data_IF_350392857525
#
_entry.id   IF_350392857525
#
_cell.length_a   1.000
_cell.length_b   1.000
_cell.length_c   1.000
_cell.angle_alpha   90.00
_cell.angle_beta   90.00
_cell.angle_gamma   90.00
#
_symmetry.space_group_name_H-M   'P 1'
#
loop_
_entity.id
_entity.type
_entity.pdbx_description
1 polymer ?
#
# COMPACT_ATOMS: atom_id res chain seq x y z
N UNK A 1 -81.77 22.35 -3.41
CA UNK A 1 -81.17 23.66 -3.67
C UNK A 1 -79.47 23.14 -3.13
N UNK A 2 -78.29 22.96 -4.23
CA UNK A 2 -77.11 23.50 -3.76
C UNK A 2 -76.48 22.57 -3.43
N UNK A 3 -75.73 21.34 -4.05
CA UNK A 3 -74.53 20.99 -3.68
C UNK A 3 -73.29 21.65 -2.87
N UNK A 4 -72.25 20.82 -2.20
CA UNK A 4 -70.92 20.84 -2.16
C UNK A 4 -70.12 19.57 -1.58
N UNK A 5 -69.40 19.00 -2.87
CA UNK A 5 -68.52 17.80 -2.02
C UNK A 5 -66.94 18.73 -2.09
N UNK A 6 -65.65 17.79 -2.07
CA UNK A 6 -64.94 17.29 -0.85
C UNK A 6 -63.90 18.30 -0.57
N UNK A 7 -63.08 18.28 0.46
CA UNK A 7 -61.68 18.61 0.74
C UNK A 7 -61.11 17.67 1.23
N UNK A 8 -59.61 16.62 0.51
CA UNK A 8 -59.34 16.02 0.88
C UNK A 8 -57.80 15.20 1.04
N UNK A 9 -57.24 15.35 2.03
CA UNK A 9 -55.97 15.22 2.55
C UNK A 9 -55.51 14.57 3.27
N UNK A 10 -54.32 12.95 2.93
CA UNK A 10 -54.05 12.09 3.93
C UNK A 10 -52.95 12.43 3.84
N UNK A 11 -52.92 12.48 5.05
CA UNK A 11 -51.52 12.83 6.05
C UNK A 11 -50.48 11.49 5.45
N UNK A 12 -49.71 11.60 4.58
CA UNK A 12 -48.76 10.88 4.67
C UNK A 12 -47.32 11.33 5.61
N UNK A 13 -46.76 10.47 6.68
CA UNK A 13 -45.36 10.55 6.21
C UNK A 13 -44.94 9.63 7.59
N UNK A 14 -45.36 8.94 8.76
CA UNK A 14 -45.42 8.28 10.05
C UNK A 14 -44.81 6.70 10.31
N UNK A 15 -44.51 6.16 9.13
CA UNK A 15 -44.73 4.54 8.95
C UNK A 15 -43.82 3.94 8.00
N UNK A 16 -42.74 4.43 7.65
CA UNK A 16 -41.64 4.26 7.06
C UNK A 16 -40.63 4.11 7.77
N UNK A 17 -40.68 4.43 9.13
CA UNK A 17 -39.22 3.84 9.94
C UNK A 17 -39.24 2.78 10.41
N UNK A 18 -39.18 1.50 9.51
CA UNK A 18 -38.88 0.41 10.14
C UNK A 18 -38.62 -0.99 9.10
N UNK A 19 -37.67 -0.45 8.20
CA UNK A 19 -36.78 -1.38 7.36
C UNK A 19 -35.64 -0.82 6.96
N UNK A 20 -35.05 -1.27 7.65
CA UNK A 20 -33.37 -1.26 7.62
C UNK A 20 -32.52 -2.13 8.45
N UNK A 21 -32.44 -3.41 7.31
CA UNK A 21 -30.77 -3.85 7.24
C UNK A 21 -30.61 -5.25 8.56
N UNK A 22 -31.17 -6.37 8.27
CA UNK A 22 -30.97 -7.88 8.78
C UNK A 22 -29.58 -7.91 7.32
N UNK A 23 -28.01 -8.13 7.88
CA UNK A 23 -27.42 -8.22 6.88
C UNK A 23 -26.96 -9.56 6.78
N UNK A 24 -27.67 -10.55 5.98
CA UNK A 24 -26.87 -11.74 5.71
C UNK A 24 -25.61 -12.28 5.21
N UNK A 25 -24.65 -12.00 6.55
CA UNK A 25 -23.41 -12.90 5.91
C UNK A 25 -23.35 -14.41 5.58
N UNK A 26 -23.40 -14.37 4.67
CA UNK A 26 -23.13 -15.56 3.68
C UNK A 26 -21.85 -15.50 2.82
N UNK A 27 -21.12 -16.53 3.73
CA UNK A 27 -19.67 -17.15 3.53
C UNK A 27 -19.86 -17.46 1.70
N UNK A 28 -19.12 -16.75 0.71
CA UNK A 28 -18.86 -17.74 -0.48
C UNK A 28 -19.94 -16.51 -1.35
N UNK A 29 -20.26 -15.12 -1.24
CA UNK A 29 -21.10 -14.64 -1.95
C UNK A 29 -21.13 -14.77 -3.35
N UNK A 30 -21.86 -15.30 -4.53
CA UNK A 30 -22.70 -14.67 -5.06
C UNK A 30 -23.62 -13.59 -5.00
N UNK A 31 -22.75 -12.43 -5.09
CA UNK A 31 -24.08 -11.23 -4.73
C UNK A 31 -25.03 -11.55 -5.73
N UNK A 32 -26.40 -11.34 -5.25
CA UNK A 32 -27.91 -11.16 -6.31
C UNK A 32 -28.03 -10.17 -6.13
N UNK A 33 -27.45 -9.18 -7.76
CA UNK A 33 -27.93 -7.59 -7.99
C UNK A 33 -29.41 -7.30 -7.94
N UNK A 34 -30.32 -6.76 -7.14
CA UNK A 34 -31.89 -6.40 -7.19
C UNK A 34 -32.05 -5.08 -8.12
N UNK A 35 -32.65 -5.30 -8.96
CA UNK A 35 -33.15 -4.50 -9.78
C UNK A 35 -33.26 -3.13 -9.20
N UNK A 36 -33.84 -2.81 -7.78
CA UNK A 36 -33.79 -1.44 -6.78
C UNK A 36 -32.24 -1.11 -6.92
N UNK A 37 -31.61 -2.09 -6.58
CA UNK A 37 -30.13 -1.83 -6.13
C UNK A 37 -29.56 -0.67 -7.89
N UNK A 38 -29.99 -1.71 -9.11
CA UNK A 38 -29.68 -0.84 -9.75
C UNK A 38 -30.54 0.72 -10.31
N UNK A 39 -31.57 0.89 -10.61
CA UNK A 39 -32.37 2.21 -10.29
C UNK A 39 -31.40 2.61 -8.86
N UNK A 40 -31.43 2.69 -7.93
CA UNK A 40 -30.26 3.57 -7.32
C UNK A 40 -29.18 3.53 -6.85
N UNK A 41 -28.54 3.14 -8.24
CA UNK A 41 -27.34 3.17 -8.32
C UNK A 41 -26.22 2.35 -7.40
N UNK A 42 -27.04 1.48 -6.60
CA UNK A 42 -26.45 1.05 -5.15
C UNK A 42 -25.66 -0.29 -5.30
N UNK A 43 -25.84 -1.01 -6.45
CA UNK A 43 -24.86 -2.03 -6.83
C UNK A 43 -23.32 -1.77 -6.64
N UNK A 44 -22.87 -0.89 -7.09
CA UNK A 44 -21.52 -0.52 -6.81
C UNK A 44 -20.71 -0.02 -5.98
N UNK A 45 -21.95 -0.16 -4.43
CA UNK A 45 -21.27 0.68 -3.05
C UNK A 45 -21.16 -0.38 -2.26
N UNK A 46 -21.23 -1.59 -2.77
CA UNK A 46 -20.88 -2.96 -1.50
C UNK A 46 -19.26 -3.28 -1.61
N UNK A 47 -18.48 -2.69 -0.73
CA UNK A 47 -17.37 -2.51 -0.52
C UNK A 47 -16.63 -3.39 -0.95
N UNK A 48 -15.25 -3.80 -1.57
CA UNK A 48 -14.55 -4.83 -2.11
C UNK A 48 -14.03 -5.27 -0.58
N UNK A 49 -14.50 -6.68 -0.28
CA UNK A 49 -13.74 -7.45 1.08
C UNK A 49 -12.46 -7.15 1.39
N UNK A 50 -12.29 -6.35 2.51
CA UNK A 50 -10.51 -6.09 2.74
C UNK A 50 -9.48 -6.89 2.14
N UNK A 51 -8.85 -6.06 1.56
CA UNK A 51 -7.81 -7.12 0.82
C UNK A 51 -6.70 -7.94 2.26
N UNK A 52 -6.51 -8.73 1.64
CA UNK A 52 -5.56 -9.43 2.78
C UNK A 52 -3.99 -9.19 2.02
N UNK A 53 -3.34 -7.60 2.67
CA UNK A 53 -2.87 -7.41 2.12
C UNK A 53 -1.45 -7.58 3.28
N UNK A 54 -1.46 -8.46 4.07
CA UNK A 54 -0.51 -9.05 4.85
C UNK A 54 0.27 -10.09 4.07
N UNK A 55 -0.18 -10.64 3.21
CA UNK A 55 0.27 -12.43 2.76
C UNK A 55 1.56 -11.20 1.32
N UNK A 56 1.01 -10.35 0.63
CA UNK A 56 1.70 -9.26 -0.06
C UNK A 56 2.83 -8.63 0.37
N UNK A 57 3.12 -8.10 1.51
CA UNK A 57 4.12 -7.10 2.14
C UNK A 57 5.11 -8.27 2.87
N UNK A 58 4.68 -9.46 3.17
CA UNK A 58 5.57 -10.17 3.56
C UNK A 58 6.31 -10.77 2.67
N UNK A 59 5.57 -11.14 1.53
CA UNK A 59 6.61 -11.78 0.02
C UNK A 59 7.45 -10.68 -0.31
N UNK A 60 6.97 -9.48 -0.54
CA UNK A 60 7.82 -8.29 -1.07
C UNK A 60 9.20 -8.38 -0.08
N UNK A 61 9.13 -8.10 0.69
CA UNK A 61 9.79 -7.91 2.18
C UNK A 61 11.25 -9.32 1.99
N UNK A 62 10.79 -10.26 1.55
CA UNK A 62 11.38 -11.28 1.72
C UNK A 62 12.09 -11.40 0.48
N UNK A 63 11.37 -11.03 -1.38
CA UNK A 63 12.12 -10.89 -2.41
C UNK A 63 13.56 -9.92 -2.27
N UNK A 64 12.65 -8.92 -1.54
CA UNK A 64 14.19 -7.35 -1.54
C UNK A 64 15.01 -7.82 -0.59
N UNK A 65 14.68 -8.63 0.08
CA UNK A 65 15.68 -8.86 1.32
C UNK A 65 17.21 -10.20 0.61
N UNK A 66 16.26 -11.09 -0.15
CA UNK A 66 16.90 -11.95 -1.12
C UNK A 66 17.62 -10.98 -2.06
N UNK A 67 17.37 -10.09 -2.97
CA UNK A 67 17.82 -9.40 -3.94
C UNK A 67 19.19 -8.90 -3.72
N UNK A 68 18.86 -7.57 -1.92
CA UNK A 68 19.59 -7.24 -1.05
C UNK A 68 21.09 -7.76 -0.87
N UNK A 69 20.73 -9.07 -0.08
CA UNK A 69 22.17 -10.07 0.13
C UNK A 69 22.69 -11.15 -1.28
N UNK A 70 21.97 -10.37 -2.39
CA UNK A 70 22.93 -11.57 -3.55
C UNK A 70 23.73 -10.16 -4.13
N UNK A 71 23.03 -8.64 -4.33
CA UNK A 71 24.08 -7.77 -4.78
C UNK A 71 24.93 -7.42 -3.41
N UNK A 72 24.98 -7.73 -2.51
CA UNK A 72 25.83 -7.51 -1.09
C UNK A 72 27.18 -8.71 -1.30
N UNK A 73 26.67 -9.74 -1.54
CA UNK A 73 27.58 -10.82 -1.96
C UNK A 73 28.18 -10.32 -3.16
N UNK A 74 27.60 -10.01 -4.44
CA UNK A 74 28.69 -9.82 -5.46
C UNK A 74 29.40 -8.56 -5.15
N UNK A 75 29.38 -7.93 -4.59
CA UNK A 75 29.92 -6.81 -3.74
C UNK A 75 31.80 -7.23 -3.58
N UNK A 76 32.69 -7.05 -4.36
CA UNK A 76 34.00 -7.17 -4.36
C UNK A 76 34.58 -6.39 -2.98
N UNK A 77 35.34 -7.24 -1.74
CA UNK A 77 35.47 -7.02 -0.62
C UNK A 77 36.75 -5.87 -1.01
N UNK A 78 36.78 -4.59 -0.59
CA UNK A 78 37.79 -3.61 -0.41
C UNK A 78 38.79 -3.79 -0.11
N UNK A 79 39.99 -3.46 -1.80
CA UNK A 79 41.10 -3.47 -1.88
C UNK A 79 42.04 -2.62 -0.77
N UNK A 80 42.97 -3.61 0.03
CA UNK A 80 43.60 -3.09 0.69
C UNK A 80 44.79 -1.81 0.17
N UNK A 81 44.76 -0.97 1.61
CA UNK A 81 45.68 0.24 0.63
C UNK A 81 46.81 0.41 1.45
N UNK A 82 47.58 -0.07 0.62
CA UNK A 82 49.30 0.04 0.76
C UNK A 82 49.75 1.34 0.66
N UNK A 83 50.66 1.48 1.92
CA UNK A 83 51.81 2.84 1.85
C UNK A 83 52.21 3.09 1.02
N UNK A 84 51.90 4.38 0.08
CA UNK A 84 53.03 4.65 -0.95
C UNK A 84 54.77 4.64 -0.81
N UNK A 85 55.22 4.21 -1.35
CA UNK A 85 56.86 3.98 -1.27
C UNK A 85 57.61 5.15 -1.36
N UNK A 86 56.48 6.43 -2.04
CA UNK A 86 57.98 7.27 -2.17
C UNK A 86 58.29 8.40 -0.88
N UNK A 87 57.32 7.93 0.34
CA UNK A 87 58.54 8.54 1.27
C UNK A 87 59.37 7.92 1.84
N UNK A 88 59.83 6.73 1.58
CA UNK A 88 61.29 6.22 1.68
C UNK A 88 62.17 6.94 0.39
N UNK A 89 61.39 6.79 -0.83
CA UNK A 89 62.73 6.91 -1.85
C UNK A 89 62.84 8.88 -1.35
N UNK A 90 61.84 9.71 -1.07
CA UNK A 90 62.31 11.23 -0.65
C UNK A 90 62.83 11.24 0.81
N UNK A 91 62.96 10.86 1.61
CA UNK A 91 64.03 10.13 2.64
C UNK A 91 65.19 10.24 2.64
N UNK A 92 65.06 9.06 1.86
CA UNK A 92 66.92 8.74 1.06
C UNK A 92 67.02 9.35 0.54
N UNK A 93 66.44 10.55 -0.67
CA UNK A 93 67.36 11.37 -1.27
C UNK A 93 67.64 12.74 -0.34
N UNK A 94 66.82 12.85 0.07
CA UNK A 94 66.87 14.12 0.86
C UNK A 94 68.36 13.52 2.21
N UNK A 95 67.90 12.70 2.65
CA UNK A 95 69.45 11.59 3.56
C UNK A 95 71.06 11.96 2.73
N UNK A 96 70.49 11.36 1.73
CA UNK A 96 71.94 12.06 0.68
C UNK A 96 72.51 12.83 0.28
N UNK A 97 71.27 14.08 -0.13
CA UNK A 97 71.37 15.63 -0.18
C UNK A 97 72.36 15.84 0.96
N UNK A 98 71.87 15.87 2.53
CA UNK A 98 72.33 16.39 3.45
C UNK A 98 73.96 15.60 3.80
N UNK A 99 74.20 14.44 3.74
CA UNK A 99 75.79 14.08 3.47
C UNK A 99 76.70 14.65 2.68
N UNK A 100 76.33 15.51 1.78
CA UNK A 100 76.89 16.28 0.78
C UNK A 100 76.76 17.62 1.47
N UNK A 101 76.46 17.87 2.27
CA UNK A 101 76.78 19.59 2.96
C UNK A 101 77.53 19.24 4.14
#
# INVERSE_FOLDING_TARGET
>A
MTDIAPTYQPQLDESRETLVASPQTSTGAHTLITEQQVLFSTAAAVAPPPAKTRGFTESARALASAVGSWFASAARPPKPVYPKRHVWLETALLSREMDRL
#
